data_IF_482317128887
#
_entry.id   IF_482317128887
#
_cell.length_a   1.000
_cell.length_b   1.000
_cell.length_c   1.000
_cell.angle_alpha   90.00
_cell.angle_beta   90.00
_cell.angle_gamma   90.00
#
_symmetry.space_group_name_H-M   'P 1'
#
loop_
_entity.id
_entity.type
_entity.pdbx_description
1 polymer ?
#
# COMPACT_ATOMS: atom_id res chain seq x y z
N UNK A 1 -27.14 -7.14 0.67
CA UNK A 1 -26.10 -6.19 0.01
C UNK A 1 -25.05 -6.96 0.79
N UNK A 2 -24.93 -6.55 2.23
CA UNK A 2 -23.68 -6.20 2.88
C UNK A 2 -23.44 -8.05 2.90
N UNK A 3 -23.73 -8.99 2.94
CA UNK A 3 -24.13 -10.26 3.07
C UNK A 3 -23.33 -11.13 2.01
N UNK A 4 -23.75 -10.20 0.20
CA UNK A 4 -22.63 -10.73 -0.70
C UNK A 4 -21.35 -10.29 -0.26
N UNK A 5 -20.97 -9.30 -0.08
CA UNK A 5 -19.41 -8.38 0.32
C UNK A 5 -18.96 -9.16 1.52
N UNK A 6 -19.67 -9.70 2.21
CA UNK A 6 -18.75 -10.38 3.24
C UNK A 6 -18.28 -12.34 3.10
N UNK A 7 -19.15 -12.13 2.25
CA UNK A 7 -19.16 -14.26 1.02
C UNK A 7 -17.65 -13.32 0.02
N UNK A 8 -17.94 -12.61 -0.49
CA UNK A 8 -16.72 -12.39 -1.46
C UNK A 8 -15.53 -11.97 -0.98
N UNK A 9 -15.51 -11.43 0.32
CA UNK A 9 -14.75 -10.88 0.89
C UNK A 9 -13.73 -12.15 1.64
N UNK A 10 -14.57 -13.33 2.28
CA UNK A 10 -13.72 -14.28 2.99
C UNK A 10 -13.53 -15.19 1.70
N UNK A 11 -13.65 -15.61 0.44
CA UNK A 11 -13.42 -15.99 -0.32
C UNK A 11 -12.11 -15.66 -0.86
N UNK A 12 -12.18 -14.51 -1.40
CA UNK A 12 -10.83 -13.87 -1.67
C UNK A 12 -9.83 -13.84 -0.77
N UNK A 13 -9.74 -13.48 0.10
CA UNK A 13 -8.45 -13.50 1.27
C UNK A 13 -8.64 -14.81 1.94
N UNK A 14 -9.10 -16.15 1.56
CA UNK A 14 -8.89 -17.03 2.04
C UNK A 14 -7.13 -17.57 2.14
N UNK A 15 -6.53 -17.91 3.65
CA UNK A 15 -5.29 -18.55 2.97
C UNK A 15 -4.98 -19.63 2.19
N UNK A 16 -5.84 -20.34 1.79
CA UNK A 16 -5.68 -21.43 1.09
C UNK A 16 -5.85 -21.01 -0.20
N UNK A 17 -6.36 -20.06 -0.43
CA UNK A 17 -6.36 -19.40 -1.94
C UNK A 17 -5.24 -18.08 -1.93
N UNK A 18 -5.03 -17.59 -1.46
CA UNK A 18 -4.31 -16.19 -1.11
C UNK A 18 -3.15 -16.07 -0.25
N UNK A 19 -1.79 -15.93 -0.32
CA UNK A 19 -0.65 -16.18 0.42
C UNK A 19 -0.40 -14.97 0.43
N UNK A 20 -0.58 -13.68 1.29
CA UNK A 20 0.16 -12.53 1.63
C UNK A 20 1.68 -12.16 1.51
N UNK A 21 2.59 -13.57 1.60
CA UNK A 21 3.94 -13.55 2.14
C UNK A 21 4.01 -13.49 0.85
N UNK A 22 3.65 -13.49 -0.58
CA UNK A 22 4.37 -14.11 -1.72
C UNK A 22 4.03 -12.76 -2.34
N UNK A 23 5.41 -12.63 -3.75
CA UNK A 23 4.86 -11.01 -4.47
C UNK A 23 3.93 -11.82 -5.59
N UNK A 24 3.28 -11.31 -5.98
CA UNK A 24 2.17 -11.34 -6.99
C UNK A 24 2.48 -11.36 -8.24
N UNK A 25 3.03 -12.38 -8.59
CA UNK A 25 3.68 -12.33 -10.09
C UNK A 25 2.71 -13.74 -10.95
N UNK A 26 2.81 -13.89 -12.42
CA UNK A 26 2.26 -14.70 -13.44
C UNK A 26 3.66 -15.31 -13.75
N UNK A 27 4.85 -15.12 -13.61
CA UNK A 27 5.80 -16.02 -13.80
C UNK A 27 6.95 -15.52 -12.98
N UNK A 28 7.81 -16.06 -12.44
CA UNK A 28 8.79 -15.74 -11.45
C UNK A 28 9.94 -14.51 -11.90
N UNK A 29 10.33 -14.41 -12.91
CA UNK A 29 10.87 -13.59 -13.65
C UNK A 29 10.10 -12.18 -14.03
N UNK A 30 8.73 -12.23 -14.15
CA UNK A 30 8.41 -11.16 -14.14
C UNK A 30 9.10 -9.97 -13.51
N UNK A 31 8.52 -8.78 -13.42
CA UNK A 31 8.80 -7.86 -12.64
C UNK A 31 7.34 -6.99 -12.81
N UNK A 32 6.94 -6.82 -11.21
CA UNK A 32 6.11 -5.61 -10.70
C UNK A 32 6.34 -4.47 -10.90
N UNK A 33 5.66 -3.90 -11.57
CA UNK A 33 5.70 -2.11 -11.55
C UNK A 33 4.61 -1.34 -10.92
N UNK A 34 5.17 -1.24 -9.72
CA UNK A 34 4.86 -0.20 -8.46
C UNK A 34 4.67 1.46 -9.13
N UNK A 35 4.28 1.96 -9.05
CA UNK A 35 3.93 3.18 -8.98
C UNK A 35 3.78 4.24 -8.02
N UNK A 36 4.12 4.79 -7.34
CA UNK A 36 3.69 5.72 -6.25
C UNK A 36 3.96 6.97 -6.39
N UNK A 37 2.63 7.38 -6.26
CA UNK A 37 2.31 8.83 -5.90
C UNK A 37 2.60 9.93 -4.55
N UNK A 38 3.18 10.49 -4.35
CA UNK A 38 3.43 11.47 -3.07
C UNK A 38 2.71 12.63 -3.17
N UNK A 39 1.45 12.68 -2.24
CA UNK A 39 0.90 14.39 -1.97
C UNK A 39 0.71 14.81 -1.12
N UNK A 40 1.84 15.98 -0.81
CA UNK A 40 1.88 17.07 0.57
C UNK A 40 1.14 17.65 0.71
N UNK A 41 0.37 16.98 1.63
CA UNK A 41 -0.88 17.93 2.58
C UNK A 41 -0.06 19.66 3.10
N UNK A 42 0.81 19.47 4.28
CA UNK A 42 1.51 20.13 4.79
C UNK A 42 2.19 20.43 5.62
N UNK A 43 3.99 21.14 5.74
CA UNK A 43 4.89 21.57 6.41
C UNK A 43 4.68 22.10 7.91
N UNK A 44 5.07 20.96 8.42
CA UNK A 44 4.82 21.08 10.11
C UNK A 44 5.98 21.81 10.38
N UNK A 45 7.15 21.52 10.80
CA UNK A 45 8.31 22.21 11.13
C UNK A 45 9.67 21.49 10.14
N UNK A 46 10.97 22.50 10.65
CA UNK A 46 12.15 22.34 9.94
C UNK A 46 12.97 23.24 10.96
N UNK A 47 13.69 21.85 11.46
CA UNK A 47 15.11 21.90 11.95
C UNK A 47 15.79 21.87 11.28
N UNK A 48 16.14 23.33 11.51
CA UNK A 48 18.11 23.19 9.90
C UNK A 48 19.35 22.70 10.72
N UNK A 49 19.00 22.96 12.15
CA UNK A 49 20.45 22.64 12.49
C UNK A 49 20.70 21.05 12.91
N UNK A 50 19.10 20.34 13.53
CA UNK A 50 19.66 18.71 13.01
C UNK A 50 19.12 18.13 11.22
N UNK A 51 18.66 19.31 10.28
CA UNK A 51 18.60 18.80 8.93
C UNK A 51 17.16 17.80 8.88
N UNK A 52 16.11 18.31 9.99
CA UNK A 52 14.93 16.95 9.73
C UNK A 52 13.98 18.23 9.34
N UNK A 53 13.10 17.84 8.32
CA UNK A 53 11.61 18.36 8.47
C UNK A 53 10.54 17.48 8.90
N UNK A 54 9.51 18.01 8.77
CA UNK A 54 8.22 17.15 9.45
C UNK A 54 7.27 17.79 8.94
N UNK A 55 6.55 16.71 7.78
CA UNK A 55 5.40 17.31 7.20
C UNK A 55 4.34 15.98 6.70
N UNK A 56 3.18 16.20 6.78
CA UNK A 56 1.98 15.56 6.73
C UNK A 56 1.76 15.35 5.03
N UNK A 57 2.18 13.79 4.59
CA UNK A 57 1.73 13.66 3.11
C UNK A 57 0.73 12.02 3.30
N UNK A 58 0.43 12.13 2.41
CA UNK A 58 -0.27 10.68 1.78
C UNK A 58 0.70 10.23 0.59
N UNK A 59 0.78 8.98 1.20
CA UNK A 59 1.17 8.03 -0.13
C UNK A 59 0.17 7.43 -0.81
N UNK A 60 0.23 7.70 -1.83
CA UNK A 60 -1.01 6.69 -2.74
C UNK A 60 0.16 5.55 -3.80
N UNK A 61 0.14 3.98 -3.34
CA UNK A 61 0.60 3.54 -4.43
C UNK A 61 -0.64 2.73 -5.71
#
# INVERSE_FOLDING_TARGET
>A
MCDVEMNLTRLILDPVIYDKTIRPARIHTDVTNISFDLSLAQLIDVDEKNQVITTNQWLTM
#
